data_IF_364126987829
#
_entry.id   IF_364126987829
#
_cell.length_a   1.000
_cell.length_b   1.000
_cell.length_c   1.000
_cell.angle_alpha   90.00
_cell.angle_beta   90.00
_cell.angle_gamma   90.00
#
_symmetry.space_group_name_H-M   'P 1'
#
loop_
_entity.id
_entity.type
_entity.pdbx_description
1 polymer ?
#
# COMPACT_ATOMS: atom_id res chain seq x y z
N UNK A 1 -3.38 -29.57 69.26
CA UNK A 1 -1.87 -29.37 68.24
C UNK A 1 -1.97 -29.45 66.94
N UNK A 2 -2.95 -29.99 66.41
CA UNK A 2 -3.10 -30.81 64.36
C UNK A 2 -3.09 -29.30 63.81
N UNK A 3 -3.76 -28.15 63.96
CA UNK A 3 -3.92 -26.58 63.60
C UNK A 3 -2.44 -26.28 63.06
N UNK A 4 -1.64 -26.49 64.19
CA UNK A 4 -0.17 -25.83 63.53
C UNK A 4 0.66 -26.63 62.52
N UNK A 5 0.32 -27.52 62.85
CA UNK A 5 0.70 -29.13 62.03
C UNK A 5 0.79 -28.82 60.69
N UNK A 6 -0.47 -28.84 60.51
CA UNK A 6 -1.39 -28.51 59.00
C UNK A 6 -0.76 -27.33 57.85
N UNK A 7 -1.13 -26.22 58.92
CA UNK A 7 -0.36 -25.06 58.77
C UNK A 7 0.88 -24.41 58.28
N UNK A 8 1.55 -25.58 59.32
CA UNK A 8 3.12 -25.90 58.56
C UNK A 8 3.74 -26.20 56.91
N UNK A 9 2.56 -27.46 57.20
CA UNK A 9 2.47 -28.26 56.08
C UNK A 9 2.25 -27.56 54.91
N UNK A 10 0.93 -27.01 54.92
CA UNK A 10 0.50 -25.94 53.39
C UNK A 10 1.84 -25.12 53.25
N UNK A 11 2.25 -24.30 54.13
CA UNK A 11 3.26 -22.80 53.74
C UNK A 11 4.68 -23.88 53.15
N UNK A 12 4.76 -25.16 53.31
CA UNK A 12 6.01 -25.65 53.08
C UNK A 12 5.43 -26.19 51.46
N UNK A 13 4.48 -26.76 51.57
CA UNK A 13 4.06 -27.00 49.82
C UNK A 13 3.74 -26.06 49.22
N UNK A 14 3.45 -24.77 49.49
CA UNK A 14 3.47 -23.37 48.83
C UNK A 14 4.86 -22.73 48.47
N UNK A 15 5.35 -22.96 49.39
CA UNK A 15 7.05 -22.41 48.94
C UNK A 15 7.83 -23.39 47.31
N UNK A 16 7.49 -24.70 47.95
CA UNK A 16 8.06 -25.80 47.01
C UNK A 16 7.47 -25.62 45.76
N UNK A 17 6.37 -25.47 45.81
CA UNK A 17 5.74 -25.05 44.16
C UNK A 17 5.84 -23.33 43.43
N UNK A 18 6.23 -22.69 44.22
CA UNK A 18 6.49 -21.39 44.02
C UNK A 18 7.90 -21.53 43.27
N UNK A 19 9.26 -22.20 44.04
CA UNK A 19 10.23 -22.68 43.68
C UNK A 19 10.26 -23.44 42.31
N UNK A 20 9.45 -24.12 42.32
CA UNK A 20 9.56 -25.39 40.48
C UNK A 20 8.72 -23.96 39.77
N UNK A 21 8.13 -22.67 39.68
CA UNK A 21 7.58 -21.83 38.77
C UNK A 21 8.59 -20.88 38.56
N UNK A 22 9.75 -20.80 39.40
CA UNK A 22 11.16 -20.00 38.75
C UNK A 22 12.18 -20.78 37.98
N UNK A 23 11.47 -21.95 37.74
CA UNK A 23 12.69 -22.94 36.63
C UNK A 23 12.46 -22.67 35.65
N UNK A 24 11.60 -21.74 34.70
CA UNK A 24 11.21 -21.80 33.70
C UNK A 24 12.47 -21.35 32.81
N UNK A 25 13.22 -22.09 32.34
CA UNK A 25 14.66 -22.23 31.48
C UNK A 25 14.44 -20.67 30.56
N UNK A 26 15.34 -20.09 31.10
CA UNK A 26 16.26 -19.05 29.99
C UNK A 26 16.66 -19.47 28.55
N UNK A 27 15.34 -19.01 27.71
CA UNK A 27 16.10 -19.55 26.22
C UNK A 27 17.19 -19.06 25.76
N UNK A 28 18.10 -20.03 25.95
CA UNK A 28 19.31 -20.10 25.47
C UNK A 28 19.47 -19.07 24.05
N UNK A 29 19.84 -17.76 24.27
CA UNK A 29 20.06 -16.69 22.82
C UNK A 29 20.63 -17.22 22.13
N UNK A 30 21.14 -18.51 21.35
CA UNK A 30 22.12 -18.88 20.24
C UNK A 30 22.30 -17.80 19.93
N UNK A 31 23.93 -16.99 20.44
CA UNK A 31 24.51 -15.95 19.79
C UNK A 31 25.03 -16.36 18.28
N UNK A 32 24.10 -15.61 17.28
CA UNK A 32 24.31 -15.89 15.71
C UNK A 32 26.44 -15.65 15.67
N UNK A 33 27.29 -15.93 15.46
CA UNK A 33 28.59 -15.30 15.33
C UNK A 33 28.08 -14.12 14.46
N UNK A 34 28.53 -13.34 14.27
CA UNK A 34 28.25 -12.18 12.60
C UNK A 34 28.51 -13.16 11.36
N UNK A 35 27.25 -14.09 10.85
CA UNK A 35 27.67 -14.28 9.35
C UNK A 35 27.89 -13.23 8.46
N UNK A 36 29.53 -12.92 7.90
CA UNK A 36 29.39 -12.34 6.55
C UNK A 36 28.74 -12.10 5.68
N UNK A 37 28.75 -11.06 5.40
CA UNK A 37 27.98 -10.28 4.42
C UNK A 37 27.13 -11.19 3.51
N UNK A 38 25.61 -11.66 4.35
CA UNK A 38 24.82 -12.57 3.37
C UNK A 38 25.11 -12.08 1.81
N UNK A 39 25.75 -12.90 0.89
CA UNK A 39 25.18 -12.38 -0.67
C UNK A 39 23.31 -12.20 -0.79
N UNK A 40 23.14 -10.82 -0.91
CA UNK A 40 21.81 -10.59 -0.78
C UNK A 40 21.23 -11.67 -2.26
N UNK A 41 20.73 -12.21 -1.92
CA UNK A 41 19.94 -12.94 -2.70
C UNK A 41 18.99 -12.47 -3.39
N UNK A 42 19.19 -11.58 -4.76
CA UNK A 42 18.47 -11.06 -5.52
C UNK A 42 17.12 -11.45 -5.73
N UNK A 43 15.87 -10.81 -5.14
CA UNK A 43 14.54 -10.99 -4.76
C UNK A 43 14.25 -10.21 -6.24
N UNK A 44 13.73 -10.80 -6.74
CA UNK A 44 13.22 -10.32 -8.42
C UNK A 44 11.84 -9.40 -7.59
N UNK A 45 11.50 -8.17 -8.61
CA UNK A 45 10.57 -7.58 -8.07
C UNK A 45 9.21 -8.24 -8.14
N UNK A 46 8.34 -8.45 -7.27
CA UNK A 46 7.33 -8.66 -7.59
C UNK A 46 6.30 -7.81 -8.85
N UNK A 47 5.74 -8.81 -9.44
CA UNK A 47 4.93 -8.21 -10.35
C UNK A 47 4.11 -7.10 -10.37
N UNK A 48 3.97 -6.19 -11.03
CA UNK A 48 3.24 -5.12 -10.97
C UNK A 48 2.10 -5.27 -11.58
N UNK A 49 1.20 -5.11 -10.51
CA UNK A 49 -0.30 -5.60 -11.19
C UNK A 49 -0.95 -4.61 -11.99
N UNK A 50 -1.64 -5.37 -12.89
CA UNK A 50 -2.19 -4.71 -14.59
C UNK A 50 -2.72 -2.96 -14.05
N UNK A 51 -2.62 -2.40 -14.83
CA UNK A 51 -3.24 -1.12 -14.62
C UNK A 51 -3.59 -0.54 -15.92
N UNK A 52 -4.30 -0.29 -16.55
CA UNK A 52 -5.60 -0.10 -17.87
C UNK A 52 -5.43 1.56 -18.45
N UNK A 53 -4.68 2.01 -17.13
CA UNK A 53 -4.55 3.70 -17.33
C UNK A 53 -2.57 3.96 -17.67
N UNK A 54 -2.15 2.76 -17.69
CA UNK A 54 -0.59 2.83 -18.05
C UNK A 54 -0.21 3.84 -19.19
N UNK A 55 -1.14 3.18 -20.01
CA UNK A 55 -0.52 3.84 -21.51
C UNK A 55 -1.27 4.57 -21.67
N UNK A 56 -2.83 5.13 -21.98
CA UNK A 56 -3.14 6.05 -21.84
C UNK A 56 -4.18 6.32 -20.55
N UNK A 57 -4.09 7.55 -19.79
CA UNK A 57 -5.14 7.51 -18.66
C UNK A 57 -6.63 7.07 -18.95
N UNK A 58 -6.78 7.63 -20.30
CA UNK A 58 -8.34 7.62 -21.05
C UNK A 58 -8.24 5.97 -21.63
N UNK A 59 -8.55 5.12 -20.88
CA UNK A 59 -8.38 3.78 -21.80
C UNK A 59 -9.38 3.93 -22.96
N UNK A 60 -11.03 4.09 -22.80
CA UNK A 60 -11.96 4.16 -23.56
C UNK A 60 -11.71 5.15 -24.55
N UNK A 61 -11.24 6.26 -24.46
CA UNK A 61 -10.91 7.72 -25.34
C UNK A 61 -12.29 8.13 -25.61
N UNK A 62 -13.30 8.08 -24.45
CA UNK A 62 -14.20 8.67 -24.72
C UNK A 62 -14.30 9.93 -25.76
N UNK A 63 -13.74 10.65 -25.34
CA UNK A 63 -13.08 11.88 -26.65
C UNK A 63 -14.02 11.88 -27.92
N UNK A 64 -13.86 10.37 -28.65
CA UNK A 64 -14.61 10.23 -29.61
C UNK A 64 -16.08 10.54 -29.95
N UNK A 65 -16.87 9.82 -29.01
CA UNK A 65 -18.17 9.88 -29.07
C UNK A 65 -18.78 11.81 -28.83
N UNK A 66 -17.65 12.58 -29.28
CA UNK A 66 -18.15 13.88 -28.97
C UNK A 66 -19.08 14.94 -30.47
N UNK A 67 -18.35 13.99 -31.55
CA UNK A 67 -18.79 14.26 -32.65
C UNK A 67 -20.42 13.24 -32.51
N UNK A 68 -20.82 12.92 -31.64
CA UNK A 68 -21.50 11.25 -31.54
C UNK A 68 -23.05 12.29 -31.83
N UNK A 69 -23.98 11.81 -32.43
CA UNK A 69 -25.29 13.10 -32.88
C UNK A 69 -26.28 13.11 -31.27
N UNK A 70 -26.42 11.83 -30.27
CA UNK A 70 -26.70 12.16 -29.02
C UNK A 70 -25.70 12.87 -27.88
N UNK A 71 -25.58 13.79 -27.54
CA UNK A 71 -25.03 14.74 -26.77
C UNK A 71 -24.69 14.13 -25.22
N UNK A 72 -25.44 12.76 -25.02
CA UNK A 72 -25.14 12.40 -23.57
C UNK A 72 -23.59 11.11 -23.78
N UNK A 73 -23.30 11.19 -25.08
CA UNK A 73 -22.67 9.78 -25.18
C UNK A 73 -21.22 9.75 -24.19
N UNK A 74 -20.43 11.03 -24.56
CA UNK A 74 -19.31 11.52 -24.34
C UNK A 74 -19.52 10.90 -22.39
N UNK A 75 -20.16 11.43 -22.04
CA UNK A 75 -21.06 11.41 -20.21
C UNK A 75 -20.64 9.63 -19.67
N UNK A 76 -22.12 8.92 -21.11
CA UNK A 76 -22.16 7.44 -20.67
C UNK A 76 -20.79 6.80 -20.66
N UNK A 77 -20.06 6.97 -21.77
CA UNK A 77 -18.84 6.51 -22.17
C UNK A 77 -17.75 6.36 -20.55
N UNK A 78 -17.91 7.54 -20.51
CA UNK A 78 -16.70 7.99 -19.15
C UNK A 78 -17.58 7.56 -17.71
N UNK A 79 -18.47 7.35 -17.82
CA UNK A 79 -19.38 6.85 -16.63
C UNK A 79 -18.96 5.25 -16.96
N UNK A 80 -18.72 4.67 -17.53
CA UNK A 80 -18.96 3.16 -17.68
C UNK A 80 -16.84 2.74 -17.47
N UNK A 81 -16.05 4.17 -18.15
CA UNK A 81 -14.73 3.83 -17.60
C UNK A 81 -14.62 4.41 -16.28
N UNK A 82 -14.85 5.28 -15.87
CA UNK A 82 -14.93 5.12 -14.44
C UNK A 82 -15.13 4.08 -13.35
N UNK A 83 -16.58 3.04 -13.46
CA UNK A 83 -16.84 2.29 -13.34
C UNK A 83 -15.97 0.81 -13.21
N UNK A 84 -15.38 0.88 -14.37
CA UNK A 84 -14.41 -0.23 -14.74
C UNK A 84 -13.00 0.13 -14.20
N UNK A 85 -12.49 1.24 -13.82
CA UNK A 85 -11.52 1.55 -13.41
C UNK A 85 -11.45 1.41 -12.15
N UNK A 86 -12.49 1.40 -11.06
CA UNK A 86 -12.90 1.34 -9.95
C UNK A 86 -12.55 0.43 -9.91
N UNK A 87 -13.38 -0.77 -10.40
CA UNK A 87 -13.56 -2.00 -10.40
C UNK A 87 -12.54 -2.82 -10.39
N UNK A 88 -11.12 -2.39 -11.09
CA UNK A 88 -10.13 -3.08 -11.44
C UNK A 88 -9.07 -2.50 -10.36
N UNK A 89 -9.35 -1.10 -9.71
CA UNK A 89 -8.67 -1.12 -8.42
C UNK A 89 -9.10 -1.83 -7.44
N UNK A 90 -10.56 -2.38 -7.23
CA UNK A 90 -10.62 -2.75 -6.16
C UNK A 90 -10.71 -4.35 -6.16
N UNK A 91 -10.31 -4.82 -7.46
CA UNK A 91 -10.02 -6.21 -7.58
C UNK A 91 -8.71 -6.34 -7.24
N UNK A 92 -7.91 -5.30 -7.03
CA UNK A 92 -6.43 -5.75 -7.12
C UNK A 92 -6.02 -5.20 -5.53
N UNK A 93 -7.50 -4.79 -4.30
CA UNK A 93 -6.99 -4.35 -3.38
C UNK A 93 -6.33 -2.43 -3.13
N UNK A 94 -6.57 -1.88 -4.04
CA UNK A 94 -6.33 -0.63 -4.48
C UNK A 94 -7.05 0.37 -4.19
N UNK A 95 -6.58 1.41 -3.76
CA UNK A 95 -7.62 2.76 -3.80
C UNK A 95 -8.46 3.00 -5.28
N UNK A 96 -9.60 3.52 -5.24
CA UNK A 96 -10.31 4.00 -6.24
C UNK A 96 -9.28 4.90 -6.86
N UNK A 97 -9.43 5.22 -8.47
CA UNK A 97 -9.00 6.42 -8.98
C UNK A 97 -10.46 7.55 -9.00
N UNK A 98 -9.92 8.61 -9.10
CA UNK A 98 -10.26 9.91 -8.80
C UNK A 98 -11.24 9.81 -10.60
N UNK A 99 -12.83 11.02 -11.06
CA UNK A 99 -12.86 10.87 -11.96
C UNK A 99 -12.56 11.87 -12.63
N UNK A 100 -11.73 12.98 -11.89
CA UNK A 100 -10.85 14.02 -12.27
C UNK A 100 -9.38 13.51 -13.12
N UNK A 101 -9.04 14.57 -13.68
CA UNK A 101 -7.61 14.25 -14.95
C UNK A 101 -6.66 15.30 -14.82
N UNK A 102 -5.85 16.24 -14.19
CA UNK A 102 -5.34 16.77 -14.55
C UNK A 102 -4.13 16.92 -15.09
N UNK A 103 -3.49 17.79 -15.73
CA UNK A 103 -2.45 17.61 -16.90
C UNK A 103 -0.99 18.39 -15.86
N UNK A 104 -0.32 16.90 -15.76
CA UNK A 104 1.19 17.23 -15.23
C UNK A 104 2.31 16.71 -16.15
N UNK A 105 3.30 16.83 -15.82
CA UNK A 105 4.45 16.36 -16.76
C UNK A 105 4.83 15.12 -16.26
N UNK A 106 5.72 14.44 -17.36
CA UNK A 106 5.66 13.18 -17.49
C UNK A 106 7.09 13.51 -16.31
N UNK A 107 7.38 11.91 -16.19
CA UNK A 107 8.86 11.82 -15.11
C UNK A 107 9.83 11.94 -15.52
N UNK A 108 10.74 12.54 -15.06
CA UNK A 108 12.46 12.80 -15.56
C UNK A 108 12.30 13.99 -16.08
N UNK A 109 11.24 14.63 -16.75
CA UNK A 109 11.01 15.93 -17.51
C UNK A 109 11.84 16.86 -16.20
N UNK A 110 12.62 18.57 -16.90
CA UNK A 110 12.77 19.40 -16.04
C UNK A 110 11.68 20.08 -15.64
N UNK A 111 11.16 20.46 -15.51
CA UNK A 111 9.08 20.97 -15.18
C UNK A 111 8.93 19.99 -13.98
N UNK A 112 9.05 18.92 -14.55
CA UNK A 112 8.53 18.15 -12.84
C UNK A 112 9.40 17.62 -11.80
N UNK A 113 10.71 18.01 -11.88
CA UNK A 113 11.80 18.06 -10.78
C UNK A 113 10.96 19.83 -10.08
N UNK A 114 11.07 20.64 -11.08
CA UNK A 114 10.71 22.12 -10.84
C UNK A 114 9.47 21.88 -9.74
N UNK A 115 8.28 21.80 -10.49
CA UNK A 115 6.86 21.55 -10.06
C UNK A 115 6.50 20.91 -8.70
N UNK A 116 7.83 19.78 -8.55
CA UNK A 116 8.06 18.65 -7.57
C UNK A 116 6.20 17.74 -7.68
N UNK A 117 5.75 17.35 -8.97
CA UNK A 117 5.02 17.04 -9.57
C UNK A 117 5.07 16.19 -10.68
N UNK A 118 4.43 14.63 -11.09
CA UNK A 118 4.49 13.99 -11.94
C UNK A 118 3.31 13.11 -12.60
N UNK A 119 3.23 13.24 -13.87
CA UNK A 119 2.70 11.66 -14.47
C UNK A 119 3.43 10.97 -14.30
N UNK A 120 2.79 9.69 -13.73
CA UNK A 120 3.10 8.24 -13.72
C UNK A 120 2.31 6.93 -13.72
N UNK A 121 2.11 6.70 -15.07
CA UNK A 121 0.85 5.57 -15.81
C UNK A 121 0.06 6.24 -14.92
N UNK A 122 -0.35 7.35 -15.71
CA UNK A 122 -1.76 7.71 -15.39
C UNK A 122 -2.30 8.32 -13.92
N UNK A 123 -0.96 8.33 -13.29
CA UNK A 123 -1.45 8.85 -11.51
C UNK A 123 -0.77 9.48 -11.39
N UNK A 124 -1.02 10.88 -10.71
CA UNK A 124 -0.50 12.09 -9.92
C UNK A 124 0.17 11.47 -9.25
N UNK A 125 1.75 12.13 -9.28
CA UNK A 125 2.79 12.01 -7.79
C UNK A 125 3.17 13.07 -7.74
N UNK A 126 3.27 13.46 -6.03
CA UNK A 126 4.20 14.34 -5.52
C UNK A 126 5.36 14.42 -5.31
N UNK A 127 6.60 14.90 -5.20
CA UNK A 127 7.93 14.47 -4.73
C UNK A 127 8.00 14.39 -3.36
N UNK A 128 8.11 13.70 -2.66
CA UNK A 128 9.05 13.46 -1.05
C UNK A 128 10.60 13.57 -1.08
N UNK A 129 11.22 13.84 0.23
CA UNK A 129 12.65 14.20 0.34
C UNK A 129 13.75 12.93 -0.21
N UNK A 130 12.73 11.72 -0.22
CA UNK A 130 13.44 10.34 -0.37
C UNK A 130 12.39 9.73 -1.01
N UNK A 131 11.61 10.33 -1.80
CA UNK A 131 10.66 8.91 -2.87
C UNK A 131 9.42 9.92 -3.43
N UNK A 132 8.26 9.79 -3.55
CA UNK A 132 7.26 10.16 -4.33
C UNK A 132 5.69 9.41 -3.45
N UNK A 133 4.92 10.29 -3.23
CA UNK A 133 3.75 10.12 -2.47
C UNK A 133 2.33 10.28 -3.95
N UNK A 134 1.72 9.54 -3.69
CA UNK A 134 0.43 9.20 -5.05
C UNK A 134 0.07 10.61 -4.28
N UNK A 135 -1.16 11.72 -5.09
CA UNK A 135 -1.79 12.76 -4.88
C UNK A 135 -3.27 12.18 -4.82
N UNK A 136 -4.28 12.39 -3.69
CA UNK A 136 -5.20 12.67 -2.96
C UNK A 136 -6.26 13.31 -4.41
N UNK A 137 -7.06 13.15 -4.57
CA UNK A 137 -8.21 14.08 -5.45
C UNK A 137 -8.97 14.31 -4.13
N UNK A 138 -9.65 15.77 -4.48
CA UNK A 138 -10.58 16.72 -4.05
C UNK A 138 -11.95 15.62 -4.08
N UNK A 139 -12.38 14.90 -5.10
CA UNK A 139 -13.60 14.35 -5.56
C UNK A 139 -13.23 12.76 -4.94
N UNK A 140 -11.95 12.72 -4.19
CA UNK A 140 -12.47 11.10 -3.29
C UNK A 140 -11.15 10.24 -5.01
N UNK A 141 -10.83 9.12 -3.99
CA UNK A 141 -9.73 8.67 -4.58
C UNK A 141 -8.41 9.14 -4.82
N UNK A 142 -7.33 8.45 -5.77
CA UNK A 142 -6.35 9.20 -5.69
C UNK A 142 -6.76 9.85 -7.23
N UNK A 143 -5.54 10.45 -7.34
CA UNK A 143 -5.71 11.44 -8.64
C UNK A 143 -4.95 10.82 -10.22
N UNK A 144 -6.18 10.85 -10.84
CA UNK A 144 -5.56 10.91 -12.25
C UNK A 144 -4.87 11.96 -13.03
N UNK A 145 -3.89 11.51 -13.77
CA UNK A 145 -3.47 12.70 -14.52
C UNK A 145 -2.96 12.27 -15.97
N UNK A 146 -2.89 12.93 -16.81
CA UNK A 146 -2.54 12.67 -18.21
C UNK A 146 -1.00 13.98 -18.40
N UNK A 147 0.03 12.90 -18.95
CA UNK A 147 1.06 13.60 -19.19
C UNK A 147 1.03 14.69 -19.96
N UNK A 148 1.42 15.91 -20.40
CA UNK A 148 1.28 17.27 -20.65
C UNK A 148 2.61 17.79 -21.10
#
# INVERSE_FOLDING_TARGET
MDRVINAHRVVLALTTLCLLAYGQGVAAQSMRSAAGKANSKYIPPTRQPYNSMARDTTPFNCEQYRAHPHPGMVRYCQGIENMTLRNEARSQGRPAPSDSIILLPGLGTTEAKQLGYTCVAGQAMKRLRNGWEQVSAAAGGWQRCRDG
#
